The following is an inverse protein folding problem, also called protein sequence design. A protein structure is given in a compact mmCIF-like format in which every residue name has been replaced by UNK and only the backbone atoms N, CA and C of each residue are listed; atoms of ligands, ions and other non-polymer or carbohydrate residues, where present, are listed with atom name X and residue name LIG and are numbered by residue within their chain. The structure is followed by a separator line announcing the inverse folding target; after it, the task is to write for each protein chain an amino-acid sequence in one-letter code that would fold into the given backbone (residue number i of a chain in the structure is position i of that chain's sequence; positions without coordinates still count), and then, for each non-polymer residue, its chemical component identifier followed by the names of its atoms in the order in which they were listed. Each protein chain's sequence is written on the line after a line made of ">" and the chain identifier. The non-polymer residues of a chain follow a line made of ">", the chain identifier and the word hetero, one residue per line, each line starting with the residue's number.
data_IF_655644947131
#
_entry.id   IF_655644947131
#
_cell.length_a   1.000
_cell.length_b   1.000
_cell.length_c   1.000
_cell.angle_alpha   90.00
_cell.angle_beta   90.00
_cell.angle_gamma   90.00
#
_symmetry.space_group_name_H-M   'P 1'
#
loop_
_entity.id
_entity.type
_entity.pdbx_description
1 polymer ?
#
# COMPACT_ATOMS: atom_id res chain seq x y z
N UNK A 1 6.05 -30.82 -16.15
CA UNK A 1 6.50 -29.81 -14.72
C UNK A 1 5.11 -29.04 -14.62
N UNK A 2 4.49 -28.88 -14.02
CA UNK A 2 3.41 -28.00 -13.95
C UNK A 2 4.04 -26.64 -13.64
N UNK A 3 3.47 -25.62 -14.67
CA UNK A 3 3.83 -24.07 -13.99
C UNK A 3 2.92 -24.15 -13.15
N UNK A 4 3.44 -24.29 -11.86
CA UNK A 4 2.89 -23.21 -10.74
C UNK A 4 2.80 -21.74 -10.65
N UNK A 5 2.43 -21.19 -11.41
CA UNK A 5 2.51 -19.70 -11.41
C UNK A 5 2.13 -19.15 -10.23
N UNK A 6 3.30 -18.65 -9.49
CA UNK A 6 3.34 -17.81 -8.10
C UNK A 6 2.42 -16.66 -8.09
N UNK A 7 1.22 -16.76 -7.69
CA UNK A 7 0.04 -15.85 -7.48
C UNK A 7 0.09 -14.55 -6.56
N UNK A 8 0.58 -13.44 -6.62
CA UNK A 8 1.28 -12.50 -6.26
C UNK A 8 -0.11 -12.29 -5.16
N UNK A 9 -0.46 -12.42 -3.91
CA UNK A 9 -1.47 -11.93 -3.38
C UNK A 9 -1.88 -12.50 -1.91
N UNK A 10 -2.39 -11.82 -1.32
CA UNK A 10 -3.16 -12.76 0.07
C UNK A 10 -4.12 -13.65 0.07
N UNK A 11 -4.25 -14.32 0.42
CA UNK A 11 -5.45 -15.40 0.16
C UNK A 11 -6.78 -15.00 1.16
N UNK A 12 -6.83 -13.72 1.81
CA UNK A 12 -7.82 -13.16 2.26
C UNK A 12 -8.62 -12.19 2.00
N UNK A 13 -10.26 -12.45 1.73
CA UNK A 13 -10.89 -11.43 0.91
C UNK A 13 -10.72 -10.04 1.67
N UNK A 14 -11.17 -9.03 1.21
CA UNK A 14 -11.01 -7.36 1.49
C UNK A 14 -12.39 -7.53 2.31
N UNK A 15 -12.68 -7.43 3.61
CA UNK A 15 -13.97 -7.21 3.88
C UNK A 15 -14.50 -5.56 3.78
N UNK A 16 -13.28 -4.86 4.77
CA UNK A 16 -13.36 -3.28 4.49
C UNK A 16 -14.31 -3.04 3.14
N UNK A 17 -15.24 -2.49 3.15
CA UNK A 17 -16.02 -1.26 2.23
C UNK A 17 -14.72 -0.41 1.58
N UNK A 18 -14.33 0.50 0.58
CA UNK A 18 -13.29 1.43 0.43
C UNK A 18 -14.12 2.64 1.09
N UNK A 19 -15.26 3.08 1.09
CA UNK A 19 -16.11 3.82 1.80
C UNK A 19 -16.07 4.00 3.09
N UNK A 20 -15.70 3.09 3.84
CA UNK A 20 -15.79 2.52 5.62
C UNK A 20 -14.59 2.99 6.04
N UNK A 21 -13.26 2.98 4.86
CA UNK A 21 -12.07 2.79 5.05
C UNK A 21 -11.72 4.68 5.28
N UNK A 22 -12.44 5.27 4.28
CA UNK A 22 -12.61 6.78 4.05
C UNK A 22 -13.15 7.67 5.20
N UNK A 23 -14.21 7.34 5.38
CA UNK A 23 -14.81 7.54 6.76
C UNK A 23 -14.07 7.23 8.01
N UNK A 24 -13.90 6.43 8.73
CA UNK A 24 -13.09 5.97 9.45
C UNK A 24 -11.71 6.34 9.25
N UNK A 25 -11.47 7.70 8.64
CA UNK A 25 -9.67 8.09 7.88
C UNK A 25 -8.62 6.90 8.24
N UNK A 26 -8.61 5.79 7.77
CA UNK A 26 -7.64 4.95 8.05
C UNK A 26 -6.36 5.28 6.98
N UNK A 27 -5.59 5.59 7.41
CA UNK A 27 -4.30 5.75 6.91
C UNK A 27 -4.00 4.60 5.70
N UNK A 28 -3.40 5.12 4.40
CA UNK A 28 -2.81 4.39 3.70
C UNK A 28 -2.43 3.47 3.61
N UNK A 29 -1.30 3.18 4.78
CA UNK A 29 -0.46 1.59 4.69
C UNK A 29 -1.48 0.83 5.63
N UNK A 30 -2.18 1.12 6.22
CA UNK A 30 -2.75 0.31 6.80
C UNK A 30 -4.29 -0.19 6.20
N UNK A 31 -4.33 -0.30 5.00
CA UNK A 31 -5.46 -0.62 4.39
C UNK A 31 -5.74 -1.55 3.16
N UNK A 32 -5.14 -2.40 4.26
CA UNK A 32 -5.15 -4.32 4.35
C UNK A 32 -6.17 -4.83 4.11
N UNK A 33 -5.90 -5.99 4.11
CA UNK A 33 -6.87 -6.69 4.20
C UNK A 33 -7.45 -7.04 5.56
N UNK A 34 -6.70 -6.67 6.81
CA UNK A 34 -6.82 -6.40 8.10
C UNK A 34 -7.87 -5.31 8.67
N UNK A 35 -7.83 -4.33 7.68
CA UNK A 35 -8.23 -2.78 8.06
C UNK A 35 -9.60 -2.96 8.79
N UNK A 36 -10.70 -3.95 8.72
CA UNK A 36 -12.11 -4.73 9.27
C UNK A 36 -11.62 -4.69 10.75
N UNK A 37 -10.81 -4.75 11.43
CA UNK A 37 -10.52 -5.08 12.59
C UNK A 37 -9.89 -4.16 13.16
N UNK A 38 -8.87 -3.34 12.51
CA UNK A 38 -8.45 -1.82 12.91
C UNK A 38 -9.37 -0.61 13.37
N UNK A 39 -10.57 -0.80 12.53
CA UNK A 39 -12.02 -0.24 12.72
C UNK A 39 -12.30 0.09 14.09
N UNK A 40 -12.75 -1.10 14.63
CA UNK A 40 -12.96 -1.41 15.76
C UNK A 40 -12.03 -0.92 17.08
N UNK A 41 -10.59 -1.61 16.74
CA UNK A 41 -9.88 -1.18 17.74
C UNK A 41 -9.51 0.02 17.96
N UNK A 42 -9.73 1.19 16.92
CA UNK A 42 -9.61 2.55 16.80
C UNK A 42 -10.79 3.56 17.84
N UNK A 43 -11.76 2.48 17.37
CA UNK A 43 -13.71 3.40 18.11
C UNK A 43 -12.87 2.95 19.44
N UNK A 44 -12.67 1.50 19.66
CA UNK A 44 -11.97 1.16 21.25
C UNK A 44 -10.92 2.34 21.83
N UNK A 45 -10.27 2.45 21.68
CA UNK A 45 -8.53 2.95 21.90
C UNK A 45 -9.18 4.48 22.15
N UNK A 46 -10.24 5.11 21.12
CA UNK A 46 -10.77 6.79 21.53
C UNK A 46 -11.73 6.78 22.25
N UNK A 47 -12.11 5.80 22.53
CA UNK A 47 -13.99 5.54 24.13
C UNK A 47 -12.85 5.25 25.37
N UNK A 48 -11.33 4.14 25.42
CA UNK A 48 -10.77 4.01 26.88
C UNK A 48 -9.87 5.08 26.56
N UNK A 49 -9.36 6.21 25.86
CA UNK A 49 -8.52 7.00 26.03
C UNK A 49 -6.89 6.27 25.71
N UNK A 50 -6.47 5.53 24.84
CA UNK A 50 -5.47 4.42 24.71
C UNK A 50 -5.03 4.12 25.82
N UNK A 51 -6.03 3.39 26.62
CA UNK A 51 -5.22 2.91 27.92
C UNK A 51 -4.87 1.48 27.41
N UNK A 52 -3.71 0.87 28.09
CA UNK A 52 -2.85 -0.09 26.87
C UNK A 52 -4.14 -1.58 27.56
N UNK A 53 -4.49 -1.60 29.19
CA UNK A 53 -5.07 -2.82 29.49
C UNK A 53 -7.00 -2.85 28.81
N UNK A 54 -7.54 -1.70 28.21
CA UNK A 54 -8.66 -1.63 27.55
C UNK A 54 -8.35 -2.06 26.02
N UNK A 55 -9.26 -2.70 25.52
CA UNK A 55 -8.84 -3.30 24.22
C UNK A 55 -7.93 -3.88 23.70
N UNK A 56 -7.42 -5.42 24.53
CA UNK A 56 -6.44 -6.41 24.49
C UNK A 56 -6.82 -7.27 23.44
N UNK A 57 -8.16 -7.53 23.60
CA UNK A 57 -8.93 -8.96 22.66
C UNK A 57 -9.00 -7.92 21.46
N UNK A 58 -9.40 -6.86 21.17
CA UNK A 58 -9.59 -6.12 19.27
C UNK A 58 -8.27 -6.08 19.15
N UNK A 59 -6.92 -5.58 19.76
CA UNK A 59 -5.79 -5.19 19.49
C UNK A 59 -5.14 -6.74 18.95
N UNK A 60 -5.35 -8.11 19.97
CA UNK A 60 -4.56 -9.06 19.66
C UNK A 60 -5.81 -10.07 18.65
N UNK A 61 -6.64 -9.78 17.79
CA UNK A 61 -7.56 -10.07 17.07
C UNK A 61 -6.83 -9.12 15.78
N UNK A 62 -6.28 -8.17 15.43
CA UNK A 62 -5.91 -7.09 14.62
C UNK A 62 -4.28 -8.02 14.52
N UNK A 63 -3.67 -7.74 15.19
CA UNK A 63 -1.93 -8.58 15.67
C UNK A 63 -2.17 -10.07 14.83
N UNK A 64 -2.69 -10.79 15.46
CA UNK A 64 -2.87 -12.14 15.08
C UNK A 64 -3.34 -12.19 13.31
N UNK A 65 -4.28 -11.19 12.35
CA UNK A 65 -4.23 -11.25 10.87
C UNK A 65 -3.22 -10.73 10.62
N UNK A 66 -2.49 -9.79 10.99
CA UNK A 66 -1.44 -9.11 10.27
C UNK A 66 -0.49 -10.02 10.48
N UNK A 67 -0.35 -10.45 11.52
CA UNK A 67 0.92 -11.69 11.48
C UNK A 67 0.74 -12.96 10.61
N UNK A 68 -0.61 -13.50 10.19
CA UNK A 68 -0.82 -14.36 9.28
C UNK A 68 -0.39 -13.85 8.00
N UNK A 69 -0.72 -12.53 7.47
CA UNK A 69 -0.46 -12.13 6.11
C UNK A 69 0.97 -11.95 6.21
N UNK A 70 1.45 -11.18 6.60
CA UNK A 70 3.18 -11.31 6.67
C UNK A 70 3.98 -12.83 6.59
N UNK A 71 3.16 -13.69 7.21
CA UNK A 71 3.80 -14.68 6.90
C UNK A 71 3.71 -15.63 5.38
N UNK A 72 1.95 -15.78 4.97
CA UNK A 72 2.03 -15.56 3.39
C UNK A 72 2.82 -15.11 2.61
N UNK A 73 3.30 -13.58 2.97
CA UNK A 73 3.79 -12.80 2.21
C UNK A 73 5.47 -13.45 2.49
N UNK A 74 5.75 -13.94 3.22
CA UNK A 74 7.43 -14.60 3.58
C UNK A 74 7.32 -15.91 2.62
N UNK A 75 6.22 -16.80 2.86
CA UNK A 75 6.40 -18.09 2.24
C UNK A 75 6.17 -17.32 0.65
N UNK A 76 5.75 -16.86 0.21
CA UNK A 76 5.63 -16.39 -1.12
C UNK A 76 6.94 -15.33 -1.83
N UNK A 77 7.37 -14.63 -1.26
CA UNK A 77 8.75 -14.39 -1.18
C UNK A 77 9.76 -15.84 -1.10
N UNK A 78 9.53 -16.57 -0.57
CA UNK A 78 10.38 -17.63 -0.08
C UNK A 78 10.66 -18.83 -1.44
N UNK A 79 9.04 -19.01 -1.85
CA UNK A 79 8.93 -19.42 -3.43
C UNK A 79 9.43 -18.99 -4.71
N UNK A 80 9.17 -17.37 -5.02
CA UNK A 80 9.75 -16.51 -5.62
C UNK A 80 11.87 -16.97 -5.49
N UNK A 81 11.68 -16.80 -4.67
CA UNK A 81 13.78 -16.81 -4.45
C UNK A 81 13.88 -18.58 -4.50
N UNK A 82 13.22 -19.35 -4.84
CA UNK A 82 13.63 -21.13 -5.05
C UNK A 82 13.80 -20.71 -6.33
N UNK A 83 12.49 -20.28 -7.21
CA UNK A 83 12.38 -20.30 -8.61
C UNK A 83 13.31 -19.04 -9.54
N UNK A 84 14.07 -18.13 -8.56
CA UNK A 84 14.74 -17.32 -9.17
C UNK A 84 16.54 -17.72 -9.02
N UNK A 85 16.57 -19.15 -8.48
CA UNK A 85 17.55 -19.58 -8.06
C UNK A 85 18.59 -18.27 -7.61
N UNK A 86 18.14 -18.26 -6.10
CA UNK A 86 18.80 -17.47 -5.30
C UNK A 86 19.53 -16.10 -5.40
N UNK A 87 19.16 -14.92 -6.58
CA UNK A 87 19.49 -14.11 -6.84
C UNK A 87 19.54 -13.11 -5.58
N UNK A 88 20.35 -12.26 -5.44
CA UNK A 88 20.26 -11.27 -4.26
C UNK A 88 19.56 -10.10 -4.81
N UNK A 89 18.80 -9.39 -3.97
CA UNK A 89 17.72 -8.46 -3.77
C UNK A 89 18.41 -7.18 -3.82
N UNK A 90 18.68 -7.03 -5.36
CA UNK A 90 19.46 -5.53 -5.60
C UNK A 90 19.41 -5.28 -7.31
N UNK A 91 19.25 -6.42 -8.05
CA UNK A 91 19.37 -6.26 -9.73
C UNK A 91 17.83 -5.76 -9.96
N UNK A 92 17.22 -4.67 -9.43
CA UNK A 92 16.00 -3.49 -10.09
C UNK A 92 16.97 -3.52 -11.50
N UNK A 93 16.08 -4.76 -12.56
CA UNK A 93 15.79 -4.18 -13.57
C UNK A 93 14.82 -3.32 -13.60
N UNK A 94 15.39 -2.11 -13.75
CA UNK A 94 14.60 -0.63 -14.19
C UNK A 94 14.00 -0.76 -15.05
N UNK A 95 12.47 -0.91 -14.61
CA UNK A 95 11.44 -0.65 -15.62
C UNK A 95 12.12 0.49 -16.15
N UNK A 96 11.64 0.84 -17.70
CA UNK A 96 12.35 1.53 -18.48
C UNK A 96 11.53 2.87 -17.92
N UNK A 97 12.53 3.72 -17.11
CA UNK A 97 12.33 4.93 -17.13
C UNK A 97 11.35 5.60 -18.36
N UNK A 98 10.19 5.51 -18.09
CA UNK A 98 9.30 6.21 -19.09
C UNK A 98 10.22 7.52 -19.87
N UNK A 99 10.16 7.00 -20.90
CA UNK A 99 11.12 8.15 -21.80
C UNK A 99 10.67 9.13 -22.27
N UNK A 100 10.42 10.12 -21.46
CA UNK A 100 10.13 11.68 -21.39
C UNK A 100 10.90 11.82 -22.27
N UNK A 101 11.18 12.11 -23.84
CA UNK A 101 12.10 12.84 -24.28
C UNK A 101 12.24 14.70 -23.63
N UNK A 102 13.29 14.56 -23.27
CA UNK A 102 14.05 15.95 -22.38
C UNK A 102 14.23 17.31 -23.59
N UNK A 103 12.98 17.34 -24.71
CA UNK A 103 13.61 18.02 -25.90
C UNK A 103 12.35 18.16 -26.67
N UNK A 104 11.59 18.75 -25.32
CA UNK A 104 10.10 19.89 -26.52
C UNK A 104 10.01 20.65 -25.27
N UNK A 105 10.50 21.54 -24.73
CA UNK A 105 9.91 22.39 -24.16
C UNK A 105 10.76 23.71 -23.85
N UNK A 106 11.98 23.92 -25.39
CA UNK A 106 12.61 25.09 -25.43
C UNK A 106 12.28 25.57 -26.98
N UNK A 107 11.01 25.60 -27.17
CA UNK A 107 11.08 26.57 -28.48
C UNK A 107 9.63 26.89 -28.43
N UNK A 108 9.07 27.60 -27.89
CA UNK A 108 7.75 28.30 -27.14
C UNK A 108 7.81 28.90 -26.60
N UNK A 109 9.08 30.01 -26.17
CA UNK A 109 9.22 30.90 -25.16
C UNK A 109 9.67 32.14 -25.79
N UNK A 110 9.73 32.55 -27.47
CA UNK A 110 9.24 34.21 -27.27
C UNK A 110 7.99 34.49 -28.35
N UNK A 111 7.09 35.02 -27.90
CA UNK A 111 6.53 36.29 -28.38
C UNK A 111 5.16 36.74 -27.71
N UNK A 112 4.56 36.57 -26.57
CA UNK A 112 4.19 37.06 -25.22
C UNK A 112 4.31 37.64 -24.30
N UNK A 113 5.18 39.01 -24.84
CA UNK A 113 4.87 40.06 -23.89
C UNK A 113 4.61 41.17 -24.39
N UNK A 114 3.61 41.35 -23.84
CA UNK A 114 2.51 42.41 -24.74
C UNK A 114 0.84 41.58 -24.00
N UNK A 115 -0.34 42.16 -23.44
CA UNK A 115 -0.20 43.54 -22.78
C UNK A 115 -1.27 42.59 -21.22
N UNK A 116 -1.00 42.90 -20.28
CA UNK A 116 -1.96 43.91 -19.34
C UNK A 116 -2.80 43.39 -18.19
N UNK A 117 -2.53 43.06 -17.04
CA UNK A 117 -3.60 43.25 -15.98
C UNK A 117 -4.88 42.78 -15.79
N UNK A 118 -4.63 42.27 -14.74
CA UNK A 118 -5.81 41.99 -13.62
C UNK A 118 -6.32 41.11 -13.08
N UNK A 119 -5.82 40.84 -11.54
CA UNK A 119 -6.35 40.12 -10.34
C UNK A 119 -8.13 40.13 -10.41
N UNK A 120 -8.82 39.40 -10.38
CA UNK A 120 -10.11 39.27 -9.43
C UNK A 120 -10.25 37.97 -9.13
#
# INVERSE_FOLDING_TARGET
>A
MAEEEVKLGSSKPMIATQQELVENRVPLPYRDQCAHLLIPLNKCRSAEFFLPWKCESERHTYEKCEYELVMERMLQMQKIRKEEGGAAPGQRRRHPAYSLPRQRLILFFPLLLRDGNQES
#
